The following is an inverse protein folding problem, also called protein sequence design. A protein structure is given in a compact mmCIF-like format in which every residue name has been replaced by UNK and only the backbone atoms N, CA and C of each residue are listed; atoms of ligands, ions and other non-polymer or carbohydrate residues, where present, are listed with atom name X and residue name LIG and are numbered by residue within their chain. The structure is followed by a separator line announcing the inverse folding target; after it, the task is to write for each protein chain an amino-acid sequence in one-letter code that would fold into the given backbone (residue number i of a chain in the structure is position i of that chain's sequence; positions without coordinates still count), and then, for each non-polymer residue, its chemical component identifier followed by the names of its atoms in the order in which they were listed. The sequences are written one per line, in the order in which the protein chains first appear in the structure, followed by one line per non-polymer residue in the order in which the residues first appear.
data_IF_447352875388
#
_entry.id   IF_447352875388
#
_cell.length_a   1.000
_cell.length_b   1.000
_cell.length_c   1.000
_cell.angle_alpha   90.00
_cell.angle_beta   90.00
_cell.angle_gamma   90.00
#
_symmetry.space_group_name_H-M   'P 1'
#
loop_
_entity.id
_entity.type
_entity.pdbx_description
1 polymer ?
#
# COMPACT_ATOMS: atom_id res chain seq x y z
N UNK A 1 -38.56 -4.87 -14.76
CA UNK A 1 -37.66 -5.97 -14.25
C UNK A 1 -36.29 -4.99 -14.30
N UNK A 2 -35.49 -4.55 -13.64
CA UNK A 2 -34.76 -3.92 -12.96
C UNK A 2 -32.84 -4.78 -13.12
N UNK A 3 -32.80 -4.88 -14.83
CA UNK A 3 -31.18 -5.21 -14.41
C UNK A 3 -30.23 -4.54 -15.05
N UNK A 4 -30.22 -3.18 -14.31
CA UNK A 4 -28.99 -2.51 -14.31
C UNK A 4 -28.08 -3.10 -13.81
N UNK A 5 -27.12 -4.06 -14.54
CA UNK A 5 -25.79 -4.46 -14.41
C UNK A 5 -24.90 -3.67 -13.69
N UNK A 6 -24.48 -4.44 -12.28
CA UNK A 6 -23.87 -2.98 -11.65
C UNK A 6 -22.34 -4.02 -12.46
N UNK A 7 -21.95 -3.37 -13.27
CA UNK A 7 -20.56 -3.36 -13.78
C UNK A 7 -19.93 -2.03 -12.43
N UNK A 8 -19.54 -2.91 -11.54
CA UNK A 8 -19.00 -2.14 -10.20
C UNK A 8 -18.13 -1.26 -11.05
N UNK A 9 -18.10 -0.08 -11.29
CA UNK A 9 -17.12 0.36 -11.89
C UNK A 9 -15.24 0.17 -11.24
N UNK A 10 -14.61 -0.12 -11.75
CA UNK A 10 -13.36 -1.06 -11.03
C UNK A 10 -12.67 0.21 -10.09
N UNK A 11 -12.21 1.12 -11.28
CA UNK A 11 -11.94 2.58 -10.77
C UNK A 11 -12.74 2.73 -9.47
N UNK A 12 -13.73 3.12 -9.44
CA UNK A 12 -15.17 3.63 -8.14
C UNK A 12 -14.74 2.81 -7.23
N UNK A 13 -14.74 1.67 -7.29
CA UNK A 13 -14.48 0.53 -5.95
C UNK A 13 -12.86 0.66 -5.76
N UNK A 14 -11.88 0.62 -6.27
CA UNK A 14 -10.70 1.11 -5.92
C UNK A 14 -10.46 2.68 -5.10
N UNK A 15 -11.25 3.66 -5.92
CA UNK A 15 -10.84 4.72 -4.89
C UNK A 15 -12.41 4.33 -3.07
N UNK A 16 -13.16 3.83 -3.54
CA UNK A 16 -13.48 3.63 -2.46
C UNK A 16 -12.60 2.41 -1.49
N UNK A 17 -12.20 1.74 -2.06
CA UNK A 17 -11.51 0.95 -1.11
C UNK A 17 -10.05 1.89 -0.40
N UNK A 18 -9.27 2.69 -1.13
CA UNK A 18 -8.33 3.67 -0.64
C UNK A 18 -8.47 4.88 -0.07
N UNK A 19 -10.29 5.06 0.03
CA UNK A 19 -10.82 6.17 1.07
C UNK A 19 -10.94 6.00 2.57
N UNK A 20 -11.10 4.12 2.39
CA UNK A 20 -11.65 3.81 3.52
C UNK A 20 -10.37 2.69 4.40
N UNK A 21 -9.67 2.61 3.15
CA UNK A 21 -8.26 1.39 4.04
C UNK A 21 -7.34 2.31 4.74
N UNK A 22 -7.35 1.85 5.98
CA UNK A 22 -6.03 2.11 6.74
C UNK A 22 -4.69 1.87 6.51
N UNK A 23 -4.67 2.79 5.78
CA UNK A 23 -3.20 3.20 4.61
C UNK A 23 -1.88 2.87 5.87
N UNK A 24 -0.48 2.25 6.02
CA UNK A 24 0.47 2.18 6.50
C UNK A 24 0.93 3.79 6.21
N UNK A 25 1.07 4.54 7.65
CA UNK A 25 1.73 5.63 7.79
C UNK A 25 3.24 5.75 6.75
N UNK A 26 3.45 7.00 6.31
CA UNK A 26 4.75 6.82 6.48
C UNK A 26 6.07 6.30 6.97
N UNK A 27 5.99 6.53 8.57
CA UNK A 27 6.48 5.53 9.58
C UNK A 27 7.07 4.46 9.69
N UNK A 28 5.37 3.70 9.52
CA UNK A 28 5.34 2.30 9.41
C UNK A 28 5.72 2.10 8.24
N UNK A 29 5.56 2.67 7.07
CA UNK A 29 6.28 1.92 5.26
C UNK A 29 8.02 1.88 5.50
N UNK A 30 8.46 2.90 6.08
CA UNK A 30 9.90 3.09 6.53
C UNK A 30 10.38 2.03 7.13
N UNK A 31 9.60 1.90 8.47
CA UNK A 31 10.08 1.06 9.75
C UNK A 31 10.10 -0.73 8.73
N UNK A 32 9.61 -1.26 7.95
CA UNK A 32 9.23 -2.13 7.14
C UNK A 32 10.29 -2.20 6.14
N UNK A 33 10.52 -1.20 5.42
CA UNK A 33 11.57 -1.12 4.57
C UNK A 33 13.04 -1.52 5.08
N UNK A 34 13.54 -0.65 6.18
CA UNK A 34 14.55 -0.51 7.54
C UNK A 34 14.86 -2.38 7.86
N UNK A 35 13.07 -3.23 7.93
CA UNK A 35 13.10 -4.31 8.50
C UNK A 35 13.67 -5.25 7.57
N UNK A 36 13.27 -5.05 6.33
CA UNK A 36 13.75 -5.95 5.15
C UNK A 36 15.26 -5.34 4.61
N UNK A 37 15.81 -4.48 4.68
CA UNK A 37 17.16 -4.10 4.71
C UNK A 37 17.68 -5.10 5.30
N UNK A 38 17.65 -4.88 6.80
CA UNK A 38 18.44 -5.74 8.13
C UNK A 38 18.12 -6.96 8.27
N UNK A 39 16.67 -7.77 7.48
CA UNK A 39 16.60 -8.78 7.39
C UNK A 39 17.86 -10.20 6.16
N UNK A 40 18.03 -9.05 5.20
CA UNK A 40 19.02 -9.00 4.11
C UNK A 40 20.37 -9.36 4.22
N UNK A 41 20.54 -8.85 5.77
CA UNK A 41 21.70 -8.76 6.26
C UNK A 41 22.59 -7.32 5.85
N UNK A 42 22.22 -6.52 5.13
CA UNK A 42 22.43 -5.54 4.33
C UNK A 42 22.69 -4.44 5.51
N UNK A 43 23.52 -3.38 5.40
CA UNK A 43 23.60 -2.31 6.54
C UNK A 43 22.82 -0.95 5.64
N UNK A 44 22.00 -0.83 6.93
CA UNK A 44 21.10 0.56 7.16
C UNK A 44 21.88 2.13 6.47
N UNK A 45 22.21 2.24 5.51
CA UNK A 45 22.46 3.73 4.72
C UNK A 45 21.65 4.59 3.80
N UNK A 46 21.81 5.43 3.37
CA UNK A 46 20.98 6.25 2.76
C UNK A 46 20.58 5.46 1.08
N UNK A 47 21.82 5.46 0.96
CA UNK A 47 22.02 4.29 -0.65
C UNK A 47 21.43 2.84 -0.63
N UNK A 48 21.25 2.24 1.05
CA UNK A 48 20.17 1.47 0.78
C UNK A 48 18.85 1.43 1.14
N UNK A 49 18.75 2.99 1.08
CA UNK A 49 17.17 3.00 1.84
C UNK A 49 16.57 3.87 -0.18
N UNK A 50 17.24 4.70 -0.50
CA UNK A 50 16.63 5.40 -1.77
C UNK A 50 17.22 4.42 -2.88
#
# INVERSE_FOLDING_TARGET
MHQNSVTLDSAGAITRYFAKANLPTQQETLGEIVTEILKDGRNLSRKSLC
#
